data_IF_675083391376
#
_entry.id   IF_675083391376
#
_cell.length_a   1.000
_cell.length_b   1.000
_cell.length_c   1.000
_cell.angle_alpha   90.00
_cell.angle_beta   90.00
_cell.angle_gamma   90.00
#
_symmetry.space_group_name_H-M   'P 1'
#
loop_
_entity.id
_entity.type
_entity.pdbx_description
1 polymer ?
#
# COMPACT_ATOMS: atom_id res chain seq x y z
N UNK A 1 -29.53 50.65 -43.53
CA UNK A 1 -29.92 49.52 -42.62
C UNK A 1 -29.12 48.38 -42.71
N UNK A 2 -27.89 48.10 -41.48
CA UNK A 2 -27.62 46.81 -41.66
C UNK A 2 -27.92 45.83 -40.59
N UNK A 3 -27.85 44.52 -41.13
CA UNK A 3 -28.35 44.23 -39.99
C UNK A 3 -27.24 42.97 -39.02
N UNK A 4 -27.33 43.37 -38.16
CA UNK A 4 -26.79 42.71 -36.68
C UNK A 4 -27.21 41.29 -36.63
N UNK A 5 -26.03 40.22 -37.11
CA UNK A 5 -25.59 39.03 -37.28
C UNK A 5 -25.69 38.86 -35.06
N UNK A 6 -26.60 37.94 -34.34
CA UNK A 6 -26.14 37.98 -33.30
C UNK A 6 -25.16 36.57 -33.11
N UNK A 7 -24.41 36.07 -32.97
CA UNK A 7 -23.73 34.75 -32.99
C UNK A 7 -24.20 34.22 -31.40
N UNK A 8 -24.47 32.59 -31.42
CA UNK A 8 -24.92 32.49 -29.92
C UNK A 8 -23.74 31.97 -29.31
N UNK A 9 -23.84 32.81 -27.93
CA UNK A 9 -22.85 32.32 -27.17
C UNK A 9 -22.61 30.79 -26.47
N UNK A 10 -21.88 30.05 -27.03
CA UNK A 10 -21.83 28.36 -26.60
C UNK A 10 -21.32 28.76 -25.14
N UNK A 11 -22.31 28.17 -23.90
CA UNK A 11 -21.89 27.94 -22.86
C UNK A 11 -21.15 26.59 -22.56
N UNK A 12 -19.75 26.45 -22.99
CA UNK A 12 -19.07 25.28 -22.39
C UNK A 12 -19.61 25.04 -20.77
N UNK A 13 -20.76 23.96 -20.51
CA UNK A 13 -20.38 23.30 -19.03
C UNK A 13 -19.55 22.35 -19.01
N UNK A 14 -18.92 22.63 -18.02
CA UNK A 14 -17.52 21.91 -17.69
C UNK A 14 -18.14 20.63 -16.90
N UNK A 15 -17.98 19.37 -17.07
CA UNK A 15 -18.50 18.56 -16.36
C UNK A 15 -18.08 18.92 -14.77
N UNK A 16 -19.26 18.82 -13.96
CA UNK A 16 -18.43 18.42 -12.42
C UNK A 16 -18.05 17.10 -12.23
N UNK A 17 -16.83 17.18 -12.04
CA UNK A 17 -16.36 15.93 -11.36
C UNK A 17 -16.72 15.77 -9.83
N UNK A 18 -17.58 14.67 -9.65
CA UNK A 18 -17.85 14.04 -8.35
C UNK A 18 -16.93 13.79 -7.91
N UNK A 19 -16.59 14.49 -6.33
CA UNK A 19 -15.83 13.95 -5.47
C UNK A 19 -16.06 12.48 -4.93
N UNK A 20 -14.96 12.01 -4.84
CA UNK A 20 -14.62 10.77 -4.43
C UNK A 20 -15.39 10.58 -2.97
N UNK A 21 -16.84 9.97 -2.76
CA UNK A 21 -16.90 9.75 -1.99
C UNK A 21 -16.33 8.94 -0.61
N UNK A 22 -15.88 10.04 0.16
CA UNK A 22 -15.02 9.35 1.40
C UNK A 22 -13.85 10.22 2.02
N UNK A 23 -13.77 11.11 1.26
CA UNK A 23 -12.71 12.09 1.46
C UNK A 23 -13.15 13.37 1.57
N UNK A 24 -13.51 13.83 3.09
CA UNK A 24 -14.31 15.08 3.34
C UNK A 24 -12.78 16.14 3.28
N UNK A 25 -12.69 17.25 2.51
CA UNK A 25 -11.96 18.27 1.92
C UNK A 25 -11.20 18.38 2.91
N UNK A 26 -10.03 18.06 2.67
CA UNK A 26 -8.34 18.41 3.76
C UNK A 26 -8.42 16.99 5.00
N UNK A 27 -8.83 16.32 5.07
CA UNK A 27 -8.63 15.62 6.38
C UNK A 27 -8.09 14.13 5.86
N UNK A 28 -6.68 14.33 6.57
CA UNK A 28 -5.84 12.46 5.67
C UNK A 28 -6.51 11.25 5.71
N UNK A 29 -6.29 10.58 5.33
CA UNK A 29 -6.81 9.07 5.58
C UNK A 29 -5.72 8.32 6.24
N UNK A 30 -6.62 7.51 7.04
CA UNK A 30 -5.55 6.27 7.49
C UNK A 30 -5.35 4.96 7.35
N UNK A 31 -4.70 4.86 6.82
CA UNK A 31 -4.38 3.09 5.55
C UNK A 31 -3.83 2.19 6.65
N UNK A 32 -4.42 1.01 6.78
CA UNK A 32 -3.93 -0.23 7.67
C UNK A 32 -3.16 -0.71 6.69
N UNK A 33 -2.05 -0.80 6.93
CA UNK A 33 -0.65 -1.10 6.82
C UNK A 33 -0.68 -3.12 6.75
N UNK A 34 -1.34 -3.39 5.83
CA UNK A 34 -1.05 -4.94 5.83
C UNK A 34 -2.40 -5.61 7.00
N UNK A 35 -3.67 -4.44 7.13
CA UNK A 35 -4.04 -4.75 7.95
C UNK A 35 -3.97 -4.26 9.64
N UNK A 36 -4.50 -4.38 10.68
CA UNK A 36 -3.89 -4.01 12.23
C UNK A 36 -2.37 -4.86 12.47
N UNK A 37 -1.47 -5.11 11.89
CA UNK A 37 -0.09 -5.78 11.91
C UNK A 37 0.25 -5.63 12.97
N UNK A 38 0.41 -4.53 13.97
CA UNK A 38 0.94 -4.32 14.95
C UNK A 38 0.59 -4.94 16.33
N UNK A 39 -0.97 -5.73 15.76
CA UNK A 39 -1.74 -6.38 16.58
C UNK A 39 -2.09 -7.69 16.18
N UNK A 40 -2.07 -7.98 15.16
CA UNK A 40 -2.31 -9.35 14.52
C UNK A 40 -1.45 -9.90 13.20
N UNK A 41 -1.11 -11.30 12.83
CA UNK A 41 -0.39 -11.78 12.03
C UNK A 41 -0.87 -10.78 10.51
N UNK A 42 0.42 -9.83 10.23
CA UNK A 42 -0.40 -9.39 8.82
C UNK A 42 -0.85 -10.05 7.35
N UNK A 43 -1.69 -9.16 6.91
CA UNK A 43 -2.78 -9.92 5.53
C UNK A 43 -3.12 -11.01 6.04
N UNK A 44 -4.39 -11.44 7.46
CA UNK A 44 -5.20 -12.05 7.66
C UNK A 44 -6.43 -11.44 7.47
N UNK A 45 -7.45 -11.87 7.36
CA UNK A 45 -9.11 -11.86 7.75
C UNK A 45 -8.68 -10.97 8.58
N UNK A 46 -8.68 -11.39 9.97
CA UNK A 46 -8.41 -11.01 11.14
C UNK A 46 -7.92 -9.67 11.13
N UNK A 47 -6.88 -9.53 10.76
CA UNK A 47 -5.96 -8.17 10.42
C UNK A 47 -6.68 -7.40 9.99
N UNK A 48 -7.54 -7.73 8.87
CA UNK A 48 -8.24 -6.56 8.14
C UNK A 48 -9.28 -6.18 9.27
N UNK A 49 -10.33 -7.29 9.86
CA UNK A 49 -11.53 -6.94 10.36
C UNK A 49 -10.97 -6.29 11.55
N UNK A 50 -10.12 -6.22 12.36
CA UNK A 50 -9.36 -5.37 13.43
C UNK A 50 -9.29 -3.95 13.08
N UNK A 51 -8.77 -3.61 11.46
CA UNK A 51 -8.08 -2.82 11.38
C UNK A 51 -9.60 -1.42 10.86
N UNK A 52 -10.62 -2.18 10.07
CA UNK A 52 -11.47 -1.50 9.70
C UNK A 52 -12.25 -1.42 11.44
N UNK A 53 -12.52 -1.93 12.52
CA UNK A 53 -12.84 -1.80 13.46
C UNK A 53 -12.29 -0.47 14.46
N UNK A 54 -10.99 -0.55 14.51
CA UNK A 54 -9.87 0.45 14.93
C UNK A 54 -10.28 1.61 14.08
N UNK A 55 -10.85 2.17 12.81
CA UNK A 55 -11.26 3.40 12.23
C UNK A 55 -10.71 3.40 10.98
N UNK A 56 -10.02 2.59 10.37
CA UNK A 56 -9.11 2.83 9.43
C UNK A 56 -9.91 3.22 8.11
N UNK A 57 -9.62 3.99 7.16
CA UNK A 57 -10.25 4.46 5.77
C UNK A 57 -10.03 3.47 4.56
N UNK A 58 -8.80 3.13 4.82
CA UNK A 58 -8.84 1.91 3.48
C UNK A 58 -7.79 1.01 4.23
N UNK A 59 -7.98 -0.30 3.92
CA UNK A 59 -7.35 -1.99 4.10
C UNK A 59 -6.19 -1.99 2.91
N UNK A 60 -4.75 -2.29 3.25
CA UNK A 60 -3.99 -2.56 1.99
C UNK A 60 -3.46 -3.69 2.47
N UNK A 61 -3.78 -4.93 1.25
CA UNK A 61 -3.80 -5.54 0.85
C UNK A 61 -2.30 -5.75 -0.35
N UNK A 62 -1.03 -6.05 0.23
CA UNK A 62 0.28 -6.31 -0.64
C UNK A 62 -0.21 -7.92 -1.54
N UNK A 63 -0.28 -8.16 -3.11
CA UNK A 63 -0.74 -8.72 -3.76
C UNK A 63 -0.30 -10.03 -4.27
N UNK A 64 0.10 -11.04 -4.26
CA UNK A 64 1.74 -12.18 -5.19
C UNK A 64 -0.21 -13.09 -5.66
N UNK A 65 0.58 -13.78 -6.40
CA UNK A 65 -0.20 -14.91 -7.82
C UNK A 65 0.11 -16.25 -6.80
N UNK A 66 -0.72 -17.19 -7.18
CA UNK A 66 -0.55 -18.96 -6.95
C UNK A 66 -0.66 -19.08 -8.37
N UNK A 67 0.07 -20.35 -8.28
CA UNK A 67 0.49 -21.31 -9.38
C UNK A 67 -0.75 -21.24 -10.36
N UNK A 68 -2.01 -21.25 -9.94
CA UNK A 68 -3.58 -21.57 -10.68
C UNK A 68 -4.19 -19.88 -10.91
N UNK A 69 -3.18 -18.71 -10.62
CA UNK A 69 -3.40 -17.63 -10.81
C UNK A 69 -4.96 -16.44 -10.40
N UNK A 70 -4.67 -17.22 -8.77
CA UNK A 70 -5.52 -16.21 -7.32
C UNK A 70 -4.77 -15.05 -7.08
N UNK A 71 -5.02 -14.26 -6.84
CA UNK A 71 -4.28 -12.70 -5.91
C UNK A 71 -4.96 -13.59 -4.39
N UNK A 72 -3.43 -13.31 -4.08
CA UNK A 72 -3.43 -13.72 -2.15
C UNK A 72 -2.59 -12.73 -1.23
N UNK A 73 -2.95 -12.63 -0.54
CA UNK A 73 -2.18 -11.69 0.30
C UNK A 73 -1.09 -11.69 0.73
N UNK A 74 0.04 -11.73 0.48
CA UNK A 74 1.79 -11.30 1.02
C UNK A 74 2.66 -10.23 0.52
N UNK A 75 3.45 -10.38 1.39
CA UNK A 75 4.16 -9.05 1.18
C UNK A 75 5.36 -9.40 0.21
N UNK A 76 5.60 -10.84 0.24
CA UNK A 76 6.52 -11.72 -0.65
C UNK A 76 6.13 -12.69 -1.52
N UNK A 77 6.04 -13.39 -2.53
CA UNK A 77 6.08 -14.43 -2.66
C UNK A 77 6.68 -15.63 -2.04
N UNK A 78 7.60 -15.36 -1.69
CA UNK A 78 8.56 -15.83 -0.57
C UNK A 78 7.74 -16.06 0.90
N UNK A 79 7.31 -17.20 1.28
CA UNK A 79 5.84 -17.63 1.97
C UNK A 79 7.04 -18.48 3.29
N UNK A 80 8.39 -18.50 3.49
CA UNK A 80 8.74 -19.41 4.69
C UNK A 80 8.49 -18.50 5.95
N UNK A 81 8.60 -17.42 6.20
CA UNK A 81 8.81 -16.15 7.35
C UNK A 81 7.93 -16.19 7.37
N UNK A 82 6.45 -15.78 6.64
CA UNK A 82 5.41 -15.85 6.87
C UNK A 82 4.38 -16.83 6.95
N UNK A 83 4.68 -17.64 6.78
CA UNK A 83 3.47 -19.13 7.13
C UNK A 83 4.44 -20.23 7.62
N UNK A 84 3.63 -21.29 8.39
CA UNK A 84 3.89 -22.47 8.62
C UNK A 84 4.26 -23.64 7.83
N UNK A 85 4.70 -22.94 6.45
CA UNK A 85 5.15 -23.77 5.23
C UNK A 85 6.40 -24.38 5.61
N UNK A 86 7.33 -24.00 6.15
CA UNK A 86 9.01 -24.74 6.42
C UNK A 86 8.64 -25.76 7.34
N UNK A 87 7.40 -25.94 8.06
CA UNK A 87 7.04 -27.03 8.93
C UNK A 87 6.13 -28.40 8.29
N UNK A 88 6.17 -28.09 6.79
CA UNK A 88 4.74 -29.20 6.59
C UNK A 88 5.28 -29.87 5.30
N UNK A 89 5.97 -31.16 6.02
CA UNK A 89 6.87 -32.42 4.72
C UNK A 89 6.26 -32.59 4.04
N UNK A 90 4.93 -32.27 3.24
CA UNK A 90 4.22 -32.58 2.21
C UNK A 90 4.82 -31.39 0.98
N UNK A 91 5.05 -30.31 1.93
CA UNK A 91 5.89 -29.48 0.65
C UNK A 91 7.82 -28.87 1.04
N UNK A 92 8.36 -29.75 1.44
CA UNK A 92 9.53 -29.57 2.07
C UNK A 92 10.05 -29.34 0.20
N UNK A 93 10.07 -30.32 -0.60
CA UNK A 93 10.85 -30.79 -1.85
C UNK A 93 10.29 -29.83 -2.66
N UNK A 94 9.45 -28.47 -2.61
CA UNK A 94 9.57 -27.33 -3.08
C UNK A 94 9.94 -26.09 -2.62
N UNK A 95 10.85 -26.50 -1.86
CA UNK A 95 11.71 -25.18 -1.66
C UNK A 95 13.01 -24.90 -2.15
N UNK A 96 13.26 -23.96 -2.42
CA UNK A 96 14.40 -23.61 -4.38
C UNK A 96 14.94 -22.31 -4.14
N UNK A 97 15.88 -22.04 -4.65
CA UNK A 97 16.32 -20.78 -4.90
C UNK A 97 15.75 -19.94 -5.88
N UNK A 98 15.64 -18.64 -5.92
CA UNK A 98 14.98 -18.20 -7.10
C UNK A 98 15.75 -16.57 -7.17
N UNK A 99 15.87 -15.48 -7.88
CA UNK A 99 16.13 -14.47 -7.90
C UNK A 99 14.89 -13.29 -8.49
N UNK A 100 14.80 -12.24 -7.57
CA UNK A 100 13.51 -11.36 -7.72
C UNK A 100 14.29 -10.18 -7.34
N UNK A 101 13.90 -9.20 -8.55
CA UNK A 101 14.61 -7.98 -8.47
C UNK A 101 15.99 -7.76 -7.70
N UNK A 102 16.88 -9.26 -8.25
CA UNK A 102 18.35 -8.97 -8.43
C UNK A 102 18.73 -9.10 -7.07
N UNK A 103 17.68 -9.79 -6.33
CA UNK A 103 18.08 -9.88 -4.83
C UNK A 103 17.90 -12.24 -5.04
N UNK A 104 18.70 -12.50 -4.40
CA UNK A 104 18.64 -13.87 -4.44
C UNK A 104 17.92 -14.61 -3.10
N UNK A 105 16.82 -15.28 -3.11
CA UNK A 105 15.88 -16.38 -2.23
C UNK A 105 15.81 -17.74 -2.05
N UNK A 106 15.89 -17.99 -1.11
CA UNK A 106 15.93 -19.22 -0.94
C UNK A 106 14.54 -19.64 0.23
N UNK A 107 13.60 -20.40 -0.21
CA UNK A 107 12.54 -20.97 0.17
C UNK A 107 11.46 -21.20 -0.72
N UNK A 108 9.82 -21.06 0.10
CA UNK A 108 8.79 -21.46 -1.20
C UNK A 108 8.29 -20.31 -1.61
N UNK A 109 7.25 -20.41 -2.02
CA UNK A 109 7.52 -19.11 -3.52
C UNK A 109 5.86 -19.84 -3.43
N UNK A 110 4.68 -18.66 -3.37
CA UNK A 110 3.32 -18.78 -3.87
C UNK A 110 2.81 -19.40 -5.47
N UNK A 111 3.96 -18.86 -5.85
CA UNK A 111 3.71 -18.84 -7.62
C UNK A 111 3.71 -20.86 -7.88
N UNK A 112 4.78 -21.51 -6.72
CA UNK A 112 5.06 -23.07 -6.73
C UNK A 112 3.61 -23.35 -6.02
N UNK A 113 2.43 -22.75 -5.69
CA UNK A 113 1.52 -23.41 -4.72
C UNK A 113 0.17 -23.12 -5.98
N UNK A 114 -0.77 -24.13 -5.47
CA UNK A 114 -2.25 -23.72 -5.66
C UNK A 114 -2.76 -23.26 -4.49
N UNK A 115 -3.92 -22.32 -5.20
CA UNK A 115 -4.99 -21.45 -4.12
C UNK A 115 -5.22 -22.89 -2.52
N UNK A 116 -5.80 -23.91 -3.17
CA UNK A 116 -6.10 -25.03 -2.46
C UNK A 116 -4.99 -25.30 -1.47
N UNK A 117 -3.69 -25.92 -1.86
CA UNK A 117 -2.99 -25.92 -1.26
C UNK A 117 -2.25 -24.76 0.16
N UNK A 118 -2.26 -23.54 -0.42
CA UNK A 118 -2.27 -22.13 -0.35
C UNK A 118 -3.04 -22.57 1.52
N UNK A 119 -4.10 -22.30 1.15
CA UNK A 119 -5.32 -22.40 2.23
C UNK A 119 -4.97 -23.48 3.51
N UNK A 120 -4.36 -24.53 3.14
CA UNK A 120 -3.31 -25.24 4.37
C UNK A 120 -2.72 -24.63 5.18
N UNK A 121 -1.87 -23.84 4.40
CA UNK A 121 -0.78 -23.00 5.29
C UNK A 121 -1.55 -22.09 6.43
N UNK A 122 -0.98 -21.47 7.43
CA UNK A 122 -1.23 -20.49 8.50
C UNK A 122 -0.29 -19.50 8.40
N UNK A 123 -0.65 -18.47 8.72
CA UNK A 123 0.03 -16.97 8.67
C UNK A 123 1.04 -17.64 10.39
N UNK A 124 1.70 -16.77 10.01
CA UNK A 124 2.63 -16.49 11.23
C UNK A 124 3.26 -15.16 11.16
N UNK A 125 3.48 -14.41 12.65
CA UNK A 125 3.89 -13.04 12.67
C UNK A 125 5.61 -12.82 11.78
N UNK A 126 5.49 -11.99 11.67
CA UNK A 126 7.01 -11.69 10.71
C UNK A 126 8.02 -11.00 11.73
N UNK A 127 7.52 -10.26 12.94
CA UNK A 127 8.05 -9.56 13.48
C UNK A 127 8.40 -10.53 14.90
N UNK A 128 8.44 -11.85 15.21
CA UNK A 128 8.46 -12.66 16.39
C UNK A 128 9.47 -11.63 17.56
N UNK A 129 10.05 -11.39 17.21
CA UNK A 129 11.12 -10.58 18.06
C UNK A 129 10.57 -9.52 18.54
N UNK A 130 9.49 -8.82 18.13
CA UNK A 130 9.50 -7.57 18.37
C UNK A 130 7.92 -7.67 19.08
N UNK A 131 6.61 -8.66 18.46
CA UNK A 131 5.64 -8.32 18.34
C UNK A 131 5.25 -10.00 19.20
N UNK A 132 5.90 -10.86 18.96
CA UNK A 132 5.54 -12.16 19.66
C UNK A 132 4.76 -13.30 18.70
N UNK A 133 4.64 -14.50 19.64
CA UNK A 133 4.05 -15.56 18.31
C UNK A 133 2.97 -15.88 19.09
N UNK A 134 1.99 -15.26 19.76
CA UNK A 134 0.39 -15.25 20.00
C UNK A 134 -0.28 -15.82 19.24
N UNK A 135 -0.12 -15.46 18.40
CA UNK A 135 -1.19 -15.37 16.74
C UNK A 135 -0.57 -16.54 15.57
N UNK A 136 -0.13 -17.41 15.88
CA UNK A 136 0.95 -17.82 15.02
C UNK A 136 -0.35 -19.02 14.56
N UNK A 137 -0.13 -19.94 13.51
CA UNK A 137 -1.05 -21.06 13.45
C UNK A 137 -2.33 -21.00 13.54
N UNK A 138 -2.71 -19.64 13.79
CA UNK A 138 -4.14 -19.29 14.19
C UNK A 138 -4.89 -19.10 12.57
N UNK A 139 -4.35 -18.34 11.80
CA UNK A 139 -5.31 -17.27 10.68
C UNK A 139 -4.59 -18.46 9.13
N UNK A 140 -5.71 -18.12 8.23
CA UNK A 140 -5.14 -18.43 6.90
C UNK A 140 -4.58 -17.97 5.90
N UNK A 141 -4.39 -17.67 4.89
CA UNK A 141 -3.61 -16.75 4.12
C UNK A 141 -5.10 -15.98 3.21
N UNK A 142 -5.47 -15.10 2.99
CA UNK A 142 -6.26 -14.37 2.60
C UNK A 142 -6.50 -14.00 0.97
N UNK A 143 -7.41 -14.38 0.11
CA UNK A 143 -7.44 -14.26 -1.09
C UNK A 143 -7.73 -12.41 -1.38
N UNK A 144 -7.86 -11.69 -2.33
CA UNK A 144 -8.22 -10.36 -2.61
C UNK A 144 -10.06 -10.34 -2.49
N UNK A 145 -10.34 -11.57 -3.04
CA UNK A 145 -11.69 -11.50 -2.89
C UNK A 145 -12.25 -11.93 -1.78
N UNK A 146 -11.88 -12.44 -0.84
CA UNK A 146 -12.24 -12.48 0.48
C UNK A 146 -12.06 -11.51 1.13
N UNK A 147 -10.98 -10.65 1.01
CA UNK A 147 -10.43 -9.17 1.88
C UNK A 147 -12.08 -8.44 1.33
N UNK A 148 -12.03 -8.17 0.10
CA UNK A 148 -13.34 -7.41 -0.81
C UNK A 148 -14.65 -7.66 0.11
N UNK A 149 -14.71 -9.20 -0.06
CA UNK A 149 -16.25 -9.64 0.57
C UNK A 149 -16.19 -9.10 2.15
N UNK A 150 -15.14 -9.34 2.67
CA UNK A 150 -15.11 -8.82 4.39
C UNK A 150 -15.71 -7.26 4.44
N UNK A 151 -14.64 -6.66 3.43
CA UNK A 151 -14.81 -5.02 3.65
C UNK A 151 -16.59 -4.55 3.51
N UNK A 152 -17.03 -5.42 2.33
CA UNK A 152 -18.60 -5.30 1.67
C UNK A 152 -19.77 -5.68 2.90
N UNK A 153 -19.29 -6.81 3.39
CA UNK A 153 -19.80 -7.07 4.47
C UNK A 153 -20.33 -6.33 5.68
N UNK A 154 -19.06 -5.89 5.98
CA UNK A 154 -18.81 -4.61 6.80
C UNK A 154 -19.80 -3.68 6.63
N UNK A 155 -19.24 -2.85 5.43
CA UNK A 155 -20.25 -1.48 4.87
C UNK A 155 -21.46 -2.07 4.85
N UNK A 156 -22.36 -3.46 4.82
CA UNK A 156 -23.53 -3.71 4.27
C UNK A 156 -24.30 -3.50 6.17
N UNK A 157 -23.59 -4.05 6.58
CA UNK A 157 -23.89 -4.07 8.39
C UNK A 157 -23.71 -2.59 9.17
N UNK A 158 -22.80 -1.72 8.66
CA UNK A 158 -22.63 -0.54 9.35
C UNK A 158 -22.77 0.47 8.66
N UNK A 159 -22.72 0.59 7.15
CA UNK A 159 -23.14 2.20 6.73
C UNK A 159 -21.67 2.61 5.96
N UNK A 160 -20.51 2.11 6.99
CA UNK A 160 -19.55 2.65 6.60
C UNK A 160 -18.69 1.80 5.60
N UNK A 161 -18.42 2.62 4.52
CA UNK A 161 -17.45 1.80 3.42
C UNK A 161 -16.09 2.14 3.81
N UNK A 162 -15.43 1.29 3.31
CA UNK A 162 -13.67 1.33 3.17
C UNK A 162 -13.06 1.16 2.26
N UNK A 163 -12.44 1.98 2.09
CA UNK A 163 -11.19 1.74 0.48
C UNK A 163 -10.36 0.32 0.85
N UNK A 164 -9.96 0.56 -0.27
CA UNK A 164 -8.83 -0.49 -0.78
C UNK A 164 -7.93 -0.40 -1.35
N UNK A 165 -6.26 -0.41 -1.07
CA UNK A 165 -5.22 0.03 -1.56
C UNK A 165 -4.32 -1.22 -1.72
N UNK A 166 -4.78 -2.18 -3.31
CA UNK A 166 -3.89 -3.28 -3.14
C UNK A 166 -2.74 -2.81 -3.70
N UNK A 167 -1.32 -3.38 -3.36
CA UNK A 167 -0.24 -3.49 -4.16
C UNK A 167 0.08 -4.29 -4.67
N UNK A 168 0.28 -4.24 -6.02
CA UNK A 168 0.65 -5.15 -6.90
C UNK A 168 2.50 -5.11 -6.76
N UNK A 169 2.57 -6.71 -5.84
CA UNK A 169 4.71 -6.90 -5.58
C UNK A 169 4.92 -7.85 -6.72
N UNK A 170 6.43 -7.62 -7.28
CA UNK A 170 7.09 -7.90 -7.99
C UNK A 170 6.57 -7.64 -9.47
N UNK A 171 5.77 -6.95 -10.17
CA UNK A 171 5.01 -7.26 -11.44
C UNK A 171 5.44 -7.99 -12.51
N UNK A 172 7.39 -7.33 -12.47
CA UNK A 172 7.78 -7.84 -13.87
C UNK A 172 8.81 -9.28 -13.15
N UNK A 173 8.72 -9.69 -12.27
CA UNK A 173 8.84 -10.81 -12.09
C UNK A 173 7.70 -12.24 -12.28
N UNK A 174 6.52 -11.48 -11.95
CA UNK A 174 5.25 -12.40 -11.87
C UNK A 174 5.25 -11.87 -13.90
N UNK A 175 5.44 -11.28 -14.75
CA UNK A 175 5.01 -11.21 -15.82
C UNK A 175 6.24 -11.66 -16.63
N UNK A 176 7.10 -12.16 -16.33
CA UNK A 176 8.83 -12.87 -16.77
C UNK A 176 8.01 -14.18 -16.70
N UNK A 177 7.21 -14.96 -15.27
CA UNK A 177 6.72 -16.32 -15.59
C UNK A 177 5.36 -16.67 -16.11
N UNK A 178 5.09 -15.65 -16.78
CA UNK A 178 3.60 -15.81 -17.56
C UNK A 178 2.45 -15.86 -16.12
N UNK A 179 2.72 -14.98 -15.35
CA UNK A 179 1.45 -15.13 -14.57
C UNK A 179 1.18 -13.65 -14.18
N UNK A 180 1.01 -12.36 -15.15
CA UNK A 180 0.68 -10.89 -14.70
C UNK A 180 -0.35 -10.96 -13.90
N UNK A 181 -0.56 -9.96 -13.20
CA UNK A 181 -1.41 -9.88 -12.01
C UNK A 181 -2.27 -8.76 -12.62
N UNK A 182 -1.67 -7.47 -13.12
CA UNK A 182 -2.36 -6.38 -13.80
C UNK A 182 -4.25 -6.64 -14.07
N UNK A 183 -4.13 -7.13 -14.87
CA UNK A 183 -5.69 -7.44 -15.74
C UNK A 183 -6.29 -8.16 -14.95
N UNK A 184 -6.01 -9.53 -13.73
CA UNK A 184 -6.91 -10.14 -12.88
C UNK A 184 -7.03 -9.19 -11.69
N UNK A 185 -6.37 -8.23 -11.77
CA UNK A 185 -6.57 -7.31 -10.82
C UNK A 185 -8.13 -6.78 -10.81
N UNK A 186 -8.00 -5.68 -12.20
CA UNK A 186 -8.63 -4.84 -12.38
C UNK A 186 -10.00 -6.08 -12.69
N UNK A 187 -9.72 -7.12 -12.87
CA UNK A 187 -10.76 -8.17 -13.02
C UNK A 187 -11.56 -8.73 -11.69
N UNK A 188 -11.17 -8.57 -10.88
CA UNK A 188 -11.10 -8.89 -8.97
C UNK A 188 -12.07 -7.78 -8.83
N UNK A 189 -11.65 -6.70 -9.32
CA UNK A 189 -12.12 -5.27 -8.69
C UNK A 189 -13.04 -4.97 -9.23
N UNK A 190 -13.91 -5.16 -10.55
CA UNK A 190 -14.47 -4.69 -11.45
C UNK A 190 -15.85 -5.68 -11.35
N UNK A 191 -15.27 -7.74 -11.28
CA UNK A 191 -16.37 -8.34 -10.74
C UNK A 191 -17.09 -8.34 -9.07
N UNK A 192 -16.75 -7.38 -8.33
CA UNK A 192 -17.56 -7.15 -6.52
C UNK A 192 -18.53 -5.46 -6.80
N UNK A 193 -19.51 -5.40 -7.07
CA UNK A 193 -20.29 -4.36 -6.71
C UNK A 193 -19.77 -3.51 -5.88
N UNK A 194 -18.92 -3.86 -4.79
CA UNK A 194 -19.19 -2.85 -3.68
C UNK A 194 -17.31 -2.77 -4.57
N UNK A 195 -16.70 -2.80 -4.38
CA UNK A 195 -15.34 -2.16 -5.29
C UNK A 195 -15.54 -1.09 -6.45
N UNK A 196 -16.87 -0.94 -7.01
CA UNK A 196 -17.12 -0.06 -7.94
C UNK A 196 -17.35 0.94 -7.77
N UNK A 197 -17.88 1.12 -6.62
CA UNK A 197 -18.41 2.24 -5.94
C UNK A 197 -17.25 3.22 -5.26
N UNK A 198 -16.77 2.34 -3.94
CA UNK A 198 -16.11 2.74 -2.89
C UNK A 198 -14.02 3.19 -3.57
N UNK A 199 -13.53 4.25 -2.52
CA UNK A 199 -12.31 4.37 -3.31
C UNK A 199 -11.14 3.12 -3.55
N UNK A 200 -10.56 3.30 -4.78
CA UNK A 200 -9.58 2.02 -5.05
C UNK A 200 -7.88 2.98 -5.12
N UNK A 201 -7.20 2.47 -4.41
CA UNK A 201 -5.76 3.12 -5.13
C UNK A 201 -5.02 2.02 -5.26
N UNK A 202 -4.65 1.90 -6.11
CA UNK A 202 -3.53 0.50 -6.98
C UNK A 202 -2.04 1.26 -6.65
N UNK A 203 -1.48 0.31 -6.14
CA UNK A 203 0.18 0.72 -5.60
C UNK A 203 1.12 -0.36 -6.35
N UNK A 204 2.45 0.36 -6.63
CA UNK A 204 3.54 -0.48 -7.13
C UNK A 204 4.71 -0.07 -7.01
N UNK A 205 5.47 -0.39 -6.53
CA UNK A 205 7.23 0.15 -6.49
C UNK A 205 7.28 0.40 -7.71
N UNK A 206 7.59 -0.21 -8.87
CA UNK A 206 7.37 -0.41 -10.48
C UNK A 206 6.79 0.86 -11.14
N UNK A 207 7.32 1.08 -11.99
CA UNK A 207 6.54 2.30 -12.84
C UNK A 207 6.08 1.56 -14.27
N UNK A 208 6.81 0.77 -14.88
CA UNK A 208 5.84 0.41 -16.22
C UNK A 208 3.89 -0.18 -15.87
N UNK A 209 4.01 -1.56 -14.69
CA UNK A 209 2.65 -1.72 -14.67
C UNK A 209 1.93 -0.42 -13.94
N UNK A 210 2.24 0.67 -13.23
CA UNK A 210 1.16 1.57 -13.07
C UNK A 210 1.00 2.83 -14.68
N UNK A 211 1.93 2.60 -15.46
CA UNK A 211 1.53 2.89 -16.86
C UNK A 211 0.87 2.38 -17.76
N UNK A 212 1.14 0.81 -17.56
CA UNK A 212 -0.15 0.23 -18.29
C UNK A 212 -1.36 0.27 -17.61
N UNK A 213 -1.25 -0.13 -16.55
CA UNK A 213 -2.99 0.11 -15.65
C UNK A 213 -3.47 1.82 -16.18
N UNK A 214 -2.67 3.04 -15.84
CA UNK A 214 -3.18 4.04 -16.01
C UNK A 214 -3.77 4.03 -17.74
N UNK A 215 -3.12 3.28 -18.50
CA UNK A 215 -4.16 2.95 -19.95
C UNK A 215 -5.21 2.49 -20.35
N UNK A 216 -5.20 1.75 -19.51
CA UNK A 216 -6.56 0.70 -18.74
C UNK A 216 -7.56 1.00 -18.54
N UNK A 217 -7.06 1.97 -17.32
CA UNK A 217 -8.19 3.06 -16.87
C UNK A 217 -8.86 4.09 -17.30
N UNK A 218 -10.00 3.49 -18.30
CA UNK A 218 -10.83 4.96 -18.69
C UNK A 218 -11.49 5.80 -18.12
N UNK A 219 -12.93 6.21 -18.42
CA UNK A 219 -13.81 7.26 -17.41
C UNK A 219 -14.72 6.09 -16.62
N UNK A 220 -14.45 4.50 -16.93
CA UNK A 220 -15.50 4.20 -16.23
C UNK A 220 -14.62 3.47 -14.66
N UNK A 221 -12.95 3.89 -14.62
CA UNK A 221 -12.40 3.38 -13.67
C UNK A 221 -12.25 4.61 -12.41
N UNK A 222 -13.43 6.14 -12.65
CA UNK A 222 -13.12 6.95 -11.89
C UNK A 222 -12.77 7.08 -10.11
N UNK A 223 -12.87 5.86 -9.73
CA UNK A 223 -12.99 5.60 -8.29
C UNK A 223 -11.37 4.93 -8.12
N UNK A 224 -10.83 4.66 -9.26
CA UNK A 224 -9.21 4.11 -9.09
C UNK A 224 -8.69 5.03 -9.44
N UNK A 225 -7.22 5.37 -8.25
CA UNK A 225 -6.10 6.11 -8.00
C UNK A 225 -5.11 5.78 -8.86
N UNK A 226 -3.59 5.53 -8.82
CA UNK A 226 -2.56 5.16 -8.69
C UNK A 226 -2.06 5.43 -8.20
N UNK A 227 -0.77 4.75 -7.00
CA UNK A 227 -0.09 5.47 -5.87
C UNK A 227 1.44 4.72 -6.54
N UNK A 228 2.07 5.62 -6.73
CA UNK A 228 3.95 5.11 -7.13
C UNK A 228 4.99 5.25 -5.94
N UNK A 229 4.87 3.83 -5.26
CA UNK A 229 5.91 4.20 -3.82
C UNK A 229 7.56 4.22 -4.44
N UNK A 230 7.95 4.53 -3.06
CA UNK A 230 9.17 5.13 -3.45
C UNK A 230 10.00 4.29 -2.77
N UNK A 231 11.02 3.21 -3.21
CA UNK A 231 12.17 2.80 -2.38
C UNK A 231 13.15 3.34 -1.51
N UNK A 232 14.07 2.73 -1.78
CA UNK A 232 15.15 3.27 -0.92
C UNK A 232 15.96 4.09 -2.01
N UNK A 233 16.87 5.61 -1.65
CA UNK A 233 16.61 6.21 -2.85
C UNK A 233 18.08 5.96 -4.21
N UNK A 234 18.87 4.57 -3.39
CA UNK A 234 20.21 4.43 -4.13
C UNK A 234 19.77 3.33 -4.38
N UNK A 235 18.28 2.35 -4.93
CA UNK A 235 17.97 1.47 -4.99
C UNK A 235 17.01 1.67 -6.68
N UNK A 236 17.05 0.46 -7.23
CA UNK A 236 16.22 1.06 -8.42
C UNK A 236 15.14 0.01 -8.40
N UNK A 237 13.68 0.61 -8.60
CA UNK A 237 12.74 -0.33 -9.07
C UNK A 237 12.82 -1.37 -10.24
N UNK A 238 12.21 -2.39 -9.71
CA UNK A 238 12.41 -3.95 -10.64
C UNK A 238 11.97 -4.24 -11.61
N UNK A 239 11.49 -3.31 -12.51
CA UNK A 239 11.33 -2.94 -13.94
C UNK A 239 12.53 -2.38 -14.90
N UNK A 240 13.14 -1.39 -13.68
CA UNK A 240 14.10 -0.53 -14.42
C UNK A 240 15.55 -1.57 -14.32
N UNK A 241 15.77 -2.35 -13.57
CA UNK A 241 16.11 -3.35 -13.08
C UNK A 241 16.32 -4.52 -14.23
N UNK A 242 15.38 -5.35 -14.42
CA UNK A 242 14.73 -6.04 -15.43
C UNK A 242 14.76 -5.44 -17.01
N UNK A 243 15.05 -4.51 -17.19
CA UNK A 243 15.62 -3.24 -18.13
C UNK A 243 16.86 -3.11 -18.18
N UNK A 244 17.82 -3.15 -17.31
CA UNK A 244 19.20 -3.01 -17.77
C UNK A 244 18.89 -1.17 -17.25
N UNK A 245 18.59 -0.39 -16.85
CA UNK A 245 18.17 0.98 -17.18
C UNK A 245 18.70 1.23 -15.80
N UNK A 246 19.43 2.31 -15.79
CA UNK A 246 19.92 2.95 -14.39
C UNK A 246 19.06 3.35 -13.41
N UNK A 247 17.84 3.96 -14.00
CA UNK A 247 16.94 4.56 -13.41
C UNK A 247 16.97 4.09 -11.28
N UNK A 248 16.92 4.89 -10.55
CA UNK A 248 17.01 4.56 -8.92
C UNK A 248 15.98 5.64 -8.35
N UNK A 249 15.26 5.27 -7.43
CA UNK A 249 14.36 5.93 -6.63
C UNK A 249 14.78 7.54 -6.57
N UNK A 250 16.12 7.63 -6.49
CA UNK A 250 16.47 8.90 -6.08
C UNK A 250 16.35 10.07 -7.30
N UNK A 251 16.10 9.05 -8.50
CA UNK A 251 15.64 10.02 -9.71
C UNK A 251 14.22 10.52 -9.75
N UNK A 252 13.51 9.48 -9.47
CA UNK A 252 12.27 9.89 -9.30
C UNK A 252 11.57 10.40 -8.28
N UNK A 253 12.34 11.23 -7.48
CA UNK A 253 12.21 12.28 -6.29
C UNK A 253 12.81 13.10 -6.64
N UNK A 254 13.26 13.53 -8.07
CA UNK A 254 13.57 14.37 -8.44
C UNK A 254 12.34 15.53 -9.04
N UNK A 255 12.13 17.23 -9.44
CA UNK A 255 10.96 17.63 -10.09
C UNK A 255 11.00 17.02 -10.88
N UNK A 256 11.85 16.70 -11.70
CA UNK A 256 11.64 16.25 -13.45
C UNK A 256 10.85 14.82 -13.06
N UNK A 257 11.41 14.05 -12.29
CA UNK A 257 11.05 12.57 -11.72
C UNK A 257 9.37 12.40 -11.35
N UNK A 258 8.90 13.36 -10.43
CA UNK A 258 7.56 13.68 -9.49
C UNK A 258 7.14 14.13 -10.95
N UNK A 259 7.23 15.50 -12.04
CA UNK A 259 6.61 15.65 -12.89
C UNK A 259 5.93 14.26 -14.01
N UNK A 260 7.22 13.79 -14.14
CA UNK A 260 6.96 12.12 -14.93
C UNK A 260 6.09 11.02 -14.28
N UNK A 261 6.31 11.18 -13.20
CA UNK A 261 5.24 10.54 -11.86
C UNK A 261 3.67 11.03 -11.55
N UNK A 262 3.80 12.33 -12.01
CA UNK A 262 1.86 13.00 -12.40
C UNK A 262 1.24 12.77 -13.73
N UNK A 263 2.66 12.00 -15.00
CA UNK A 263 1.86 11.39 -15.68
C UNK A 263 1.21 10.26 -16.19
N UNK A 264 0.94 9.43 -15.20
CA UNK A 264 0.79 8.39 -14.73
C UNK A 264 0.16 7.73 -12.97
N UNK A 265 0.48 8.40 -12.54
CA UNK A 265 -0.14 8.85 -10.92
C UNK A 265 -0.68 9.38 -10.30
N UNK A 266 -1.71 9.54 -9.35
CA UNK A 266 -1.96 10.68 -8.52
C UNK A 266 -1.65 10.81 -7.35
N UNK A 267 -0.52 10.17 -6.41
CA UNK A 267 -0.09 9.89 -5.64
C UNK A 267 1.63 9.59 -5.61
N UNK A 268 2.37 9.95 -4.38
CA UNK A 268 3.68 9.04 -4.12
C UNK A 268 3.87 8.93 -2.53
N UNK A 269 3.81 7.54 -2.18
CA UNK A 269 4.13 7.05 -1.37
C UNK A 269 5.76 6.83 -0.81
N UNK A 270 6.07 8.05 -0.44
CA UNK A 270 7.48 7.90 0.25
C UNK A 270 7.64 7.02 1.15
N UNK A 271 9.29 6.47 1.83
CA UNK A 271 9.22 6.17 3.35
C UNK A 271 9.48 7.47 3.95
N UNK A 272 8.89 7.72 5.23
CA UNK A 272 8.94 8.86 6.50
C UNK A 272 9.92 8.98 6.13
N UNK A 273 11.34 8.48 6.04
CA UNK A 273 12.19 9.75 6.48
C UNK A 273 13.24 10.14 4.92
N UNK A 274 12.33 9.86 4.10
CA UNK A 274 12.37 10.81 2.69
C UNK A 274 11.61 12.08 2.58
N UNK A 275 10.81 12.04 3.42
CA UNK A 275 10.05 13.14 3.63
C UNK A 275 10.40 14.12 5.02
N UNK A 276 11.07 13.47 6.15
CA UNK A 276 12.06 13.76 7.59
C UNK A 276 12.73 13.15 7.78
N UNK A 277 14.05 13.04 7.43
CA UNK A 277 15.54 12.22 8.25
C UNK A 277 15.35 12.44 9.52
N UNK A 278 15.90 11.42 9.75
CA UNK A 278 16.20 10.98 11.59
C UNK A 278 17.91 11.90 11.67
N UNK A 279 18.14 12.63 12.31
CA UNK A 279 19.30 13.79 12.55
C UNK A 279 20.52 12.34 13.58
N UNK A 280 21.73 13.11 13.64
CA UNK A 280 22.63 12.25 14.50
C UNK A 280 22.10 11.92 15.48
N UNK A 281 21.48 12.78 16.71
CA UNK A 281 21.14 12.87 18.51
C UNK A 281 19.96 12.22 18.06
N UNK A 282 19.44 11.71 16.98
CA UNK A 282 18.24 10.84 16.86
C UNK A 282 16.34 11.62 16.56
N UNK A 283 16.82 12.68 16.44
CA UNK A 283 15.59 13.62 16.29
C UNK A 283 14.73 13.82 14.93
N UNK A 284 13.88 14.05 14.78
CA UNK A 284 13.04 14.32 13.63
C UNK A 284 13.90 15.80 12.85
N UNK A 285 14.38 15.82 11.88
CA UNK A 285 15.05 16.68 11.04
C UNK A 285 14.22 17.66 10.20
N UNK A 286 14.76 18.72 9.65
CA UNK A 286 14.16 19.13 8.79
C UNK A 286 13.28 18.57 7.91
N UNK A 287 12.43 19.39 7.37
CA UNK A 287 11.88 18.64 6.03
C UNK A 287 12.59 18.71 4.55
N UNK A 288 12.66 17.95 4.09
CA UNK A 288 13.17 17.63 2.69
C UNK A 288 12.32 18.15 1.63
N UNK A 289 13.03 19.01 0.47
CA UNK A 289 12.30 19.31 -0.27
C UNK A 289 11.23 18.68 -0.99
N UNK A 290 10.90 17.50 -1.03
CA UNK A 290 10.09 15.80 -1.43
C UNK A 290 8.30 16.88 -2.05
N UNK A 291 8.16 16.76 -0.53
CA UNK A 291 6.51 17.75 0.07
C UNK A 291 6.59 18.49 -0.83
N UNK A 292 7.18 19.55 -1.28
CA UNK A 292 7.13 21.16 -1.62
C UNK A 292 7.02 20.52 -3.45
N UNK A 293 7.87 19.61 -3.71
CA UNK A 293 7.91 19.25 -5.09
C UNK A 293 6.70 18.23 -5.97
N UNK A 294 6.67 17.47 -5.15
CA UNK A 294 5.19 16.22 -5.53
C UNK A 294 4.15 17.58 -5.25
N UNK A 295 4.13 18.38 -4.64
CA UNK A 295 2.60 19.17 -4.89
C UNK A 295 2.95 20.18 -6.11
N UNK A 296 4.14 20.34 -6.15
CA UNK A 296 4.05 21.62 -7.32
C UNK A 296 3.64 20.63 -8.46
N UNK A 297 4.37 19.34 -8.82
CA UNK A 297 4.13 18.68 -9.73
C UNK A 297 2.62 18.01 -9.69
N UNK A 298 1.57 17.87 -8.31
CA UNK A 298 -0.44 17.85 -8.80
C UNK A 298 0.04 16.70 -7.51
N UNK A 299 0.52 15.76 -7.48
CA UNK A 299 1.34 14.87 -6.53
C UNK A 299 0.76 15.08 -5.07
N UNK A 300 -0.48 14.08 -4.59
CA UNK A 300 -0.59 13.91 -2.89
C UNK A 300 0.40 12.63 -2.61
N UNK A 301 0.77 12.99 -1.34
CA UNK A 301 2.01 12.26 -0.65
C UNK A 301 1.57 11.49 0.75
N UNK A 302 1.30 9.91 0.58
CA UNK A 302 0.82 9.16 1.64
C UNK A 302 2.25 8.51 1.76
N UNK A 303 2.90 8.94 3.12
CA UNK A 303 4.39 8.20 3.47
C UNK A 303 4.13 6.60 3.95
N UNK A 304 4.70 5.92 4.00
CA UNK A 304 4.67 4.42 4.74
C UNK A 304 5.91 4.85 5.72
N UNK A 305 6.19 3.79 6.96
CA UNK A 305 5.13 3.29 7.77
C UNK A 305 5.51 3.55 8.86
N UNK A 306 4.20 4.04 9.49
CA UNK A 306 4.29 4.22 10.95
C UNK A 306 4.14 3.35 11.75
N UNK A 307 4.53 2.70 13.00
CA UNK A 307 4.84 1.65 13.64
C UNK A 307 4.62 2.27 15.21
N UNK A 308 3.79 1.23 16.09
CA UNK A 308 4.15 2.01 17.90
C UNK A 308 5.19 1.36 18.55
N UNK A 309 6.23 0.85 17.59
CA UNK A 309 7.47 0.17 18.85
C UNK A 309 8.46 1.01 18.75
N UNK A 310 9.32 1.40 19.68
CA UNK A 310 10.27 1.76 19.89
C UNK A 310 11.49 1.44 18.74
N UNK A 311 11.41 0.74 18.36
CA UNK A 311 12.25 0.27 17.45
C UNK A 311 12.37 0.78 16.27
N UNK A 312 10.91 1.23 15.89
CA UNK A 312 10.91 2.23 14.23
C UNK A 312 11.06 3.64 14.90
N UNK A 313 10.70 3.73 16.06
CA UNK A 313 10.59 5.51 16.00
C UNK A 313 11.90 5.68 16.32
N UNK A 314 12.16 7.10 16.15
CA UNK A 314 13.24 8.52 16.35
C UNK A 314 13.64 7.62 17.42
N UNK A 315 14.72 7.76 18.09
CA UNK A 315 15.26 7.77 19.48
C UNK A 315 14.82 8.90 20.64
N UNK A 316 14.65 10.20 19.70
CA UNK A 316 14.61 11.03 20.54
C UNK A 316 12.87 10.94 20.79
N UNK A 317 12.15 10.11 20.43
CA UNK A 317 10.70 9.75 20.85
C UNK A 317 10.37 8.23 21.49
N UNK A 318 11.15 7.92 21.63
CA UNK A 318 11.48 6.41 22.50
C UNK A 318 11.23 6.78 23.60
N UNK A 319 10.22 5.80 24.09
CA UNK A 319 9.96 5.35 26.34
C UNK A 319 11.16 3.85 26.67
N UNK A 320 11.61 4.28 27.74
CA UNK A 320 12.63 3.68 27.70
C UNK A 320 13.53 3.01 27.08
N UNK A 321 14.25 1.60 27.29
CA UNK A 321 15.31 1.36 26.46
C UNK A 321 15.02 0.08 25.53
N UNK A 322 13.85 -0.62 26.07
CA UNK A 322 13.24 -1.80 25.08
C UNK A 322 12.64 -1.68 24.08
N UNK A 323 13.46 -2.03 22.62
CA UNK A 323 13.02 -1.97 21.23
C UNK A 323 11.21 -2.19 21.08
N UNK A 324 10.73 -3.73 21.63
CA UNK A 324 9.50 -4.07 21.42
C UNK A 324 8.16 -2.95 22.75
N UNK A 325 9.02 -2.22 23.18
CA UNK A 325 7.97 -1.32 24.12
C UNK A 325 6.97 -0.57 23.09
N UNK A 326 5.86 -0.91 22.57
CA UNK A 326 4.74 -0.35 22.31
C UNK A 326 4.31 1.65 22.98
N UNK A 327 5.03 2.23 22.06
CA UNK A 327 4.83 3.53 22.76
C UNK A 327 3.85 4.71 21.62
N UNK A 328 2.80 4.31 22.16
CA UNK A 328 1.86 4.93 21.79
C UNK A 328 1.84 6.87 21.95
N UNK A 329 2.38 7.19 22.90
CA UNK A 329 3.09 8.73 22.80
C UNK A 329 3.71 8.69 21.64
N UNK A 330 5.43 8.61 21.86
CA UNK A 330 6.18 8.68 20.32
C UNK A 330 5.56 8.43 19.26
N UNK A 331 4.87 7.67 18.85
CA UNK A 331 4.17 7.07 17.35
C UNK A 331 3.03 8.09 17.68
N UNK A 332 2.02 9.36 18.17
CA UNK A 332 1.07 9.63 18.13
C UNK A 332 2.11 11.24 17.90
N UNK A 333 3.38 11.48 18.74
CA UNK A 333 4.08 12.61 17.71
C UNK A 333 4.47 12.68 16.65
N UNK A 334 5.21 11.25 16.29
CA UNK A 334 5.83 11.03 15.03
C UNK A 334 4.56 11.99 14.16
N UNK A 335 3.31 10.83 13.96
CA UNK A 335 2.58 11.08 12.59
C UNK A 335 1.88 12.58 12.83
N UNK A 336 1.69 13.30 14.33
CA UNK A 336 1.23 14.63 14.11
C UNK A 336 2.43 15.16 13.69
N UNK A 337 3.25 15.26 13.41
CA UNK A 337 4.96 15.83 12.40
C UNK A 337 4.40 15.81 11.07
N UNK A 338 4.29 14.94 10.84
CA UNK A 338 3.74 14.23 9.19
C UNK A 338 2.73 15.04 8.93
N UNK A 339 1.34 15.04 9.77
CA UNK A 339 0.35 15.58 9.55
C UNK A 339 0.32 16.92 9.63
N UNK A 340 1.13 17.68 10.18
CA UNK A 340 1.79 19.38 10.15
C UNK A 340 1.93 19.54 8.86
N UNK A 341 3.29 18.67 7.86
CA UNK A 341 3.26 18.45 6.88
C UNK A 341 2.30 18.89 5.96
N UNK A 342 0.85 18.04 6.30
CA UNK A 342 0.06 18.05 5.26
C UNK A 342 0.08 17.37 4.21
N UNK A 343 0.29 16.48 5.25
CA UNK A 343 0.23 14.62 3.61
C UNK A 343 -1.43 14.35 4.03
N UNK A 344 -1.51 13.68 2.78
CA UNK A 344 -2.77 13.31 2.43
C UNK A 344 -3.44 11.64 3.23
N UNK A 345 -2.46 11.06 3.47
CA UNK A 345 -2.52 10.10 3.99
C UNK A 345 -1.67 9.41 4.73
N UNK A 346 -1.08 8.07 5.03
CA UNK A 346 -0.43 7.27 5.26
C UNK A 346 -0.78 6.18 6.05
N UNK A 347 0.18 5.11 5.74
CA UNK A 347 0.06 3.90 5.91
C UNK A 347 0.81 3.81 8.16
N UNK A 348 0.30 2.95 8.71
CA UNK A 348 0.48 2.98 10.13
C UNK A 348 0.12 1.22 9.89
N UNK A 349 0.94 0.16 11.13
CA UNK A 349 0.51 -0.84 11.73
C UNK A 349 -0.69 -1.47 12.60
N UNK A 350 -0.99 0.27 12.71
CA UNK A 350 -1.44 0.75 13.78
C UNK A 350 -2.59 1.34 13.74
N UNK A 351 -3.89 1.11 13.00
CA UNK A 351 -5.25 2.35 12.88
C UNK A 351 -5.75 2.72 13.77
N UNK A 352 -5.57 2.36 14.94
CA UNK A 352 -6.65 3.01 16.10
C UNK A 352 -5.48 4.21 17.00
N UNK A 353 -4.25 4.15 16.43
CA UNK A 353 -2.78 4.92 16.65
C UNK A 353 -3.44 6.17 15.32
N UNK A 354 -3.62 5.93 14.32
CA UNK A 354 -3.50 6.62 13.20
C UNK A 354 -4.98 7.68 13.15
N UNK A 355 -6.11 6.51 14.29
CA UNK A 355 -6.98 7.60 13.64
C UNK A 355 -6.65 8.37 15.46
N UNK A 356 -6.54 8.25 15.84
CA UNK A 356 -6.13 9.06 17.54
C UNK A 356 -5.26 10.27 16.91
N UNK A 357 -4.32 9.82 16.33
CA UNK A 357 -3.97 11.33 15.51
C UNK A 357 -4.24 12.20 14.63
N UNK A 358 -5.28 11.48 14.05
CA UNK A 358 -6.41 12.46 12.93
C UNK A 358 -7.23 13.11 13.46
N UNK A 359 -7.87 12.36 14.86
CA UNK A 359 -8.93 13.09 15.43
C UNK A 359 -8.84 13.86 16.26
N UNK A 360 -7.47 13.99 16.59
CA UNK A 360 -7.18 14.81 18.04
C UNK A 360 -6.63 16.45 17.55
N UNK A 361 -7.35 16.93 16.18
CA UNK A 361 -6.72 17.56 15.67
C UNK A 361 -7.63 18.69 15.52
#
# INVERSE_FOLDING_TARGET
MPFRTLLPLLMVVAPLIPAIAGEAPGRPVVIAHRGASAVLPEHTLAAYARAIEDGADFIEPDLVVTRDGVLVARHENEIGGTTDVAQRPDFAARKRRQVIDGEAFEGWFTEDFTLAELKTLRARERLPGLRGTAHDGRYEIATLDEIIALASEHAARTGRRIGLIPEIKHPSHFQRISLPMEERLLQALAGHAYTREVPVVIQSFEQANLRELRRHLGPSHRNIRLLQLLGPADTQPGDALAAGKPTRYADLMTPEGLQDIAGYADIIGPWTRQLIPVTEDGALGAPTPLMADARRAGLQVWPYTFRPENHFLPAALQEGGDPRTRNEAGALVEIRVYLALGIGGFFTDDPALGRRAVDAR
#
